data_IF_314145323075
#
_entry.id   IF_314145323075
#
_cell.length_a   1.000
_cell.length_b   1.000
_cell.length_c   1.000
_cell.angle_alpha   90.00
_cell.angle_beta   90.00
_cell.angle_gamma   90.00
#
_symmetry.space_group_name_H-M   'P 1'
#
loop_
_entity.id
_entity.type
_entity.pdbx_description
1 polymer ?
#
# COMPACT_ATOMS: atom_id res chain seq x y z
N UNK A 1 -53.18 -21.00 -22.77
CA UNK A 1 -51.44 -21.27 -22.24
C UNK A 1 -51.35 -20.75 -23.37
N UNK A 2 -50.46 -19.52 -22.92
CA UNK A 2 -49.86 -18.84 -21.50
C UNK A 2 -49.04 -17.70 -21.70
N UNK A 3 -49.76 -16.64 -21.64
CA UNK A 3 -49.61 -15.21 -21.80
C UNK A 3 -48.57 -14.75 -20.14
N UNK A 4 -49.39 -15.50 -19.25
CA UNK A 4 -49.06 -15.17 -17.90
C UNK A 4 -48.06 -15.79 -17.03
N UNK A 5 -47.43 -16.74 -18.05
CA UNK A 5 -46.19 -17.67 -17.36
C UNK A 5 -45.26 -17.03 -17.78
N UNK A 6 -45.57 -16.31 -19.43
CA UNK A 6 -44.22 -15.54 -20.36
C UNK A 6 -43.87 -14.14 -19.00
N UNK A 7 -45.16 -13.52 -18.93
CA UNK A 7 -44.40 -12.21 -17.61
C UNK A 7 -43.93 -12.59 -16.03
N UNK A 8 -44.53 -13.95 -15.68
CA UNK A 8 -43.77 -14.35 -14.21
C UNK A 8 -42.37 -14.47 -14.83
N UNK A 9 -41.93 -14.99 -15.68
CA UNK A 9 -40.76 -15.62 -15.75
C UNK A 9 -39.74 -14.26 -15.95
N UNK A 10 -40.38 -13.26 -17.00
CA UNK A 10 -39.77 -12.07 -17.71
C UNK A 10 -39.47 -11.06 -15.51
N UNK A 11 -40.18 -11.37 -15.11
CA UNK A 11 -40.29 -10.31 -13.77
C UNK A 11 -39.65 -11.43 -12.78
N UNK A 12 -39.37 -12.20 -12.57
CA UNK A 12 -38.65 -13.52 -11.93
C UNK A 12 -36.45 -12.70 -12.64
N UNK A 13 -36.73 -13.00 -13.21
CA UNK A 13 -35.39 -12.78 -14.47
C UNK A 13 -34.95 -11.38 -14.03
N UNK A 14 -36.28 -9.94 -14.26
CA UNK A 14 -35.35 -8.73 -13.86
C UNK A 14 -35.58 -8.77 -12.58
N UNK A 15 -35.83 -9.16 -11.65
CA UNK A 15 -35.78 -9.69 -10.02
C UNK A 15 -34.77 -9.72 -9.18
N UNK A 16 -34.38 -11.08 -10.09
CA UNK A 16 -32.91 -11.44 -10.10
C UNK A 16 -31.54 -10.64 -10.14
N UNK A 17 -31.75 -10.28 -11.64
CA UNK A 17 -30.65 -8.98 -12.37
C UNK A 17 -30.56 -8.03 -11.12
N UNK A 18 -31.83 -7.29 -10.92
CA UNK A 18 -31.60 -6.14 -9.71
C UNK A 18 -31.03 -6.26 -8.27
N UNK A 19 -31.13 -8.05 -7.75
CA UNK A 19 -30.60 -8.11 -6.70
C UNK A 19 -29.37 -8.44 -7.01
N UNK A 20 -28.93 -9.18 -7.64
CA UNK A 20 -27.29 -8.93 -8.26
C UNK A 20 -26.54 -7.45 -8.52
N UNK A 21 -27.17 -6.86 -9.00
CA UNK A 21 -26.53 -5.48 -9.40
C UNK A 21 -26.03 -4.70 -8.17
N UNK A 22 -27.76 -5.35 -7.03
CA UNK A 22 -27.46 -4.31 -5.55
C UNK A 22 -26.55 -5.07 -4.83
N UNK A 23 -26.17 -6.50 -4.89
CA UNK A 23 -25.05 -7.08 -3.78
C UNK A 23 -23.77 -6.73 -4.79
N UNK A 24 -23.25 -6.45 -5.91
CA UNK A 24 -21.88 -6.19 -6.42
C UNK A 24 -21.93 -4.74 -5.82
N UNK A 25 -22.73 -3.53 -5.86
CA UNK A 25 -22.46 -2.33 -5.41
C UNK A 25 -22.10 -2.19 -4.15
N UNK A 26 -22.86 -3.57 -3.44
CA UNK A 26 -22.79 -3.49 -1.90
C UNK A 26 -21.26 -4.08 -1.33
N UNK A 27 -20.79 -4.92 -2.16
CA UNK A 27 -19.64 -5.37 -2.36
C UNK A 27 -18.18 -4.07 -2.73
N UNK A 28 -18.57 -3.56 -3.88
CA UNK A 28 -17.50 -2.93 -4.09
C UNK A 28 -17.56 -1.18 -3.27
N UNK A 29 -18.25 -0.99 -2.51
CA UNK A 29 -18.31 -0.44 -1.51
C UNK A 29 -17.71 -0.40 -0.32
N UNK A 30 -17.84 -1.76 -0.14
CA UNK A 30 -17.15 -2.04 1.42
C UNK A 30 -15.82 -2.74 1.17
N UNK A 31 -15.39 -2.93 -0.33
CA UNK A 31 -13.95 -3.26 -0.73
C UNK A 31 -13.10 -2.13 -0.33
N UNK A 32 -12.01 -2.73 0.47
CA UNK A 32 -10.73 -2.08 0.29
C UNK A 32 -9.99 -0.71 -0.68
N UNK A 33 -10.12 0.03 -0.52
CA UNK A 33 -9.83 0.39 -1.74
C UNK A 33 -8.20 0.54 -1.94
N UNK A 34 -7.70 0.76 -3.39
CA UNK A 34 -6.09 0.48 -3.45
C UNK A 34 -5.94 1.54 -4.53
N UNK A 35 -4.72 1.37 -4.28
CA UNK A 35 -3.83 2.34 -5.74
C UNK A 35 -3.20 1.18 -5.69
N UNK A 36 -3.23 0.86 -7.43
CA UNK A 36 -2.74 -0.18 -7.66
C UNK A 36 -1.64 0.31 -9.26
N UNK A 37 -0.44 0.29 -9.36
CA UNK A 37 0.47 0.95 -9.74
C UNK A 37 1.84 -0.25 -9.77
N UNK A 38 2.77 0.48 -11.14
CA UNK A 38 3.87 0.34 -11.37
C UNK A 38 4.56 1.47 -10.86
N UNK A 39 5.83 1.71 -11.11
CA UNK A 39 6.72 2.65 -10.97
C UNK A 39 7.28 2.99 -12.70
N UNK A 40 7.23 4.13 -13.19
CA UNK A 40 7.59 4.77 -14.06
C UNK A 40 6.50 4.75 -15.17
N UNK A 41 5.01 3.97 -15.23
CA UNK A 41 4.00 3.65 -15.84
C UNK A 41 3.12 4.96 -16.19
N UNK A 42 2.71 5.38 -16.88
CA UNK A 42 1.56 6.63 -16.98
C UNK A 42 0.76 6.87 -15.90
N UNK A 43 0.99 8.05 -15.35
CA UNK A 43 -0.28 8.34 -13.83
C UNK A 43 -1.72 7.74 -13.76
N UNK A 44 -2.20 8.52 -15.26
CA UNK A 44 -3.72 8.44 -16.05
C UNK A 44 -3.84 6.12 -15.87
N UNK A 45 -3.21 5.89 -16.06
CA UNK A 45 -3.02 4.37 -16.63
C UNK A 45 -3.39 3.99 -15.19
N UNK A 46 -2.74 4.15 -14.34
CA UNK A 46 -2.41 3.54 -12.25
C UNK A 46 -4.08 4.56 -11.88
N UNK A 47 -4.41 5.81 -12.43
CA UNK A 47 -5.88 6.47 -11.90
C UNK A 47 -7.02 5.63 -12.24
N UNK A 48 -6.92 5.21 -13.83
CA UNK A 48 -8.08 4.09 -14.11
C UNK A 48 -8.09 2.54 -13.99
N UNK A 49 -7.02 2.27 -13.36
CA UNK A 49 -6.98 0.68 -13.05
C UNK A 49 -7.24 0.94 -11.28
N UNK A 50 -6.96 1.89 -10.68
CA UNK A 50 -7.02 2.31 -8.82
C UNK A 50 -8.69 2.45 -8.56
N UNK A 51 -9.02 1.28 -7.37
CA UNK A 51 -9.86 1.87 -6.79
C UNK A 51 -10.00 3.26 -6.11
N UNK A 52 -9.16 3.38 -5.66
CA UNK A 52 -9.54 4.62 -4.55
C UNK A 52 -9.24 6.04 -5.60
N UNK A 53 -9.97 6.78 -5.51
CA UNK A 53 -9.89 8.08 -6.00
C UNK A 53 -8.48 9.27 -5.69
N UNK A 54 -7.71 9.35 -6.56
CA UNK A 54 -6.88 10.21 -6.89
C UNK A 54 -6.79 10.95 -7.60
N UNK A 55 -6.70 12.50 -7.92
CA UNK A 55 -6.30 13.74 -8.14
C UNK A 55 -5.61 13.49 -9.93
N UNK A 56 -5.93 14.31 -10.46
CA UNK A 56 -5.06 14.05 -11.96
C UNK A 56 -3.49 14.41 -11.81
N UNK A 57 -2.68 14.17 -12.46
CA UNK A 57 -1.40 14.43 -12.61
C UNK A 57 -1.44 16.13 -13.21
N UNK A 58 -0.54 16.87 -12.63
CA UNK A 58 -0.41 18.29 -13.36
C UNK A 58 0.84 18.07 -14.73
N UNK A 59 0.83 18.34 -15.90
CA UNK A 59 0.96 18.33 -17.02
C UNK A 59 2.28 19.02 -17.37
N UNK A 60 3.64 18.15 -17.53
CA UNK A 60 4.71 18.74 -17.34
C UNK A 60 5.59 19.05 -16.27
N UNK A 61 4.60 18.46 -14.71
CA UNK A 61 5.61 18.94 -13.53
C UNK A 61 6.03 17.63 -12.85
N UNK A 62 6.99 17.88 -11.45
CA UNK A 62 7.15 17.03 -10.79
C UNK A 62 5.82 17.73 -9.83
N UNK A 63 5.13 16.71 -9.18
CA UNK A 63 4.42 16.74 -7.85
C UNK A 63 4.11 15.49 -7.81
N UNK A 64 3.06 15.83 -6.88
CA UNK A 64 2.34 14.89 -5.82
C UNK A 64 1.15 14.23 -5.65
N UNK A 65 0.44 13.70 -5.32
CA UNK A 65 -1.00 13.38 -4.59
C UNK A 65 -1.29 12.27 -4.03
N UNK A 66 -2.39 12.69 -3.24
CA UNK A 66 -2.73 11.54 -2.07
C UNK A 66 -4.20 11.07 -2.24
N UNK A 67 -4.93 9.35 -1.89
CA UNK A 67 -5.85 9.31 -2.43
C UNK A 67 -7.12 9.90 -1.43
N UNK A 68 -7.77 9.72 -1.84
CA UNK A 68 -9.11 10.82 -1.55
C UNK A 68 -9.80 9.63 0.39
N UNK A 69 -9.06 8.48 0.08
CA UNK A 69 -9.92 7.84 1.18
C UNK A 69 -8.54 6.91 1.20
N UNK A 70 -8.36 6.47 3.09
CA UNK A 70 -7.36 5.82 3.22
C UNK A 70 -7.39 4.45 2.12
N UNK A 71 -6.01 4.09 1.42
CA UNK A 71 -5.92 2.99 0.67
C UNK A 71 -4.65 2.37 0.72
N UNK A 72 -4.70 1.06 0.14
CA UNK A 72 -3.72 0.25 0.09
C UNK A 72 -2.91 0.46 -0.93
N UNK A 73 -1.69 0.14 -0.96
CA UNK A 73 -0.27 0.02 -2.12
C UNK A 73 -0.90 -1.25 -2.42
N UNK A 74 -0.93 -1.95 -4.06
CA UNK A 74 -1.09 -3.33 -5.02
C UNK A 74 0.31 -2.58 -6.00
N UNK A 75 1.42 -2.64 -5.55
CA UNK A 75 2.27 -2.89 -6.57
C UNK A 75 2.14 -4.33 -7.46
N UNK A 76 2.10 -3.65 -9.02
CA UNK A 76 1.40 -4.40 -9.80
C UNK A 76 2.59 -5.19 -10.70
N UNK A 77 3.94 -5.12 -10.41
CA UNK A 77 4.61 -5.82 -11.09
C UNK A 77 4.46 -7.25 -11.25
N UNK A 78 4.81 -8.18 -12.34
CA UNK A 78 4.60 -9.27 -12.04
C UNK A 78 5.23 -10.48 -11.64
N UNK A 79 6.61 -9.41 -11.57
CA UNK A 79 7.62 -10.94 -10.71
C UNK A 79 8.02 -10.04 -9.43
N UNK A 80 7.76 -8.99 -9.03
CA UNK A 80 8.43 -8.36 -7.45
C UNK A 80 6.96 -7.20 -6.83
N UNK A 81 5.99 -7.46 -7.56
CA UNK A 81 4.58 -7.42 -7.28
C UNK A 81 4.76 -7.62 -5.43
N UNK A 82 3.62 -7.11 -4.58
CA UNK A 82 3.36 -6.75 -3.03
C UNK A 82 2.62 -5.55 -2.69
N UNK A 83 1.77 -6.26 -1.56
CA UNK A 83 0.30 -5.46 -1.16
C UNK A 83 0.72 -5.48 0.05
N UNK A 84 0.34 -3.89 0.86
CA UNK A 84 0.29 -3.08 1.24
C UNK A 84 -0.98 -3.10 2.54
N UNK A 85 -0.91 -3.54 3.59
CA UNK A 85 -2.17 -2.86 4.86
C UNK A 85 -2.44 -1.34 4.31
N UNK A 86 -3.79 -0.94 4.10
CA UNK A 86 -4.63 0.38 4.67
C UNK A 86 -3.79 1.78 4.70
N UNK A 87 -3.32 2.39 4.12
CA UNK A 87 -2.26 3.51 4.21
C UNK A 87 -3.25 5.03 4.60
N UNK A 88 -3.64 5.89 5.52
CA UNK A 88 -4.05 6.93 5.72
C UNK A 88 -2.95 8.09 5.13
N UNK A 89 -1.51 8.18 5.37
CA UNK A 89 -0.63 9.09 4.60
C UNK A 89 0.19 7.95 3.59
N UNK A 90 -0.77 7.96 1.91
CA UNK A 90 0.02 7.85 1.35
C UNK A 90 0.46 8.33 0.43
N UNK A 91 1.47 8.98 -0.45
CA UNK A 91 1.69 10.48 -1.76
C UNK A 91 2.48 9.36 -2.88
N UNK A 92 1.80 9.44 -3.63
CA UNK A 92 2.28 9.20 -5.56
C UNK A 92 2.64 10.46 -6.02
N UNK A 93 3.91 10.06 -6.02
CA UNK A 93 4.60 11.02 -6.56
C UNK A 93 4.82 10.87 -8.29
N UNK A 94 4.77 11.92 -9.48
CA UNK A 94 5.20 11.79 -10.04
C UNK A 94 5.80 12.61 -11.62
N UNK A 95 6.31 12.68 -12.10
CA UNK A 95 7.23 13.35 -12.94
C UNK A 95 7.12 13.72 -13.80
N UNK A 96 6.80 14.52 -15.23
CA UNK A 96 6.01 14.67 -16.49
C UNK A 96 5.13 13.46 -16.72
N UNK A 97 3.87 13.60 -15.41
CA UNK A 97 2.82 12.30 -15.18
C UNK A 97 2.98 11.35 -15.93
N UNK A 98 4.17 10.39 -15.62
CA UNK A 98 4.85 9.21 -15.37
C UNK A 98 4.99 9.08 -13.19
N UNK A 99 4.70 7.68 -13.15
CA UNK A 99 4.87 7.57 -11.88
C UNK A 99 6.55 7.25 -11.25
N UNK A 100 6.87 8.23 -10.55
CA UNK A 100 7.82 8.43 -10.16
C UNK A 100 8.51 8.14 -8.89
N UNK A 101 7.73 7.92 -7.63
CA UNK A 101 7.96 7.01 -6.59
C UNK A 101 6.57 7.10 -5.49
N UNK A 102 6.79 6.12 -4.81
CA UNK A 102 5.48 6.19 -3.48
C UNK A 102 6.36 6.56 -2.80
N UNK A 103 5.67 7.65 -1.30
CA UNK A 103 5.87 7.30 0.33
C UNK A 103 4.70 7.40 0.67
N UNK A 104 4.64 6.20 1.39
CA UNK A 104 3.69 5.88 2.74
C UNK A 104 3.54 5.04 4.06
N UNK A 105 3.00 5.34 4.85
CA UNK A 105 3.10 4.56 6.14
C UNK A 105 1.87 3.27 6.00
N UNK A 106 2.23 2.05 5.88
CA UNK A 106 1.20 1.53 5.65
C UNK A 106 0.40 0.97 7.09
N UNK A 107 -0.05 1.96 7.20
CA UNK A 107 -1.32 1.97 8.75
C UNK A 107 -2.44 2.99 8.43
N UNK A 108 -2.75 2.85 9.53
CA UNK A 108 -4.24 4.11 9.80
C UNK A 108 -3.51 5.06 10.51
N UNK A 109 -3.42 4.35 11.69
CA UNK A 109 -3.06 4.89 12.97
C UNK A 109 -1.37 4.50 13.08
N UNK A 110 -0.89 5.37 13.70
CA UNK A 110 0.22 4.90 14.99
C UNK A 110 -0.31 3.03 15.70
N UNK A 111 1.05 2.44 15.41
CA UNK A 111 0.50 0.92 15.53
C UNK A 111 1.62 0.99 16.90
N UNK A 112 0.97 -0.60 17.70
CA UNK A 112 1.44 -0.90 18.57
C UNK A 112 2.86 -1.92 18.63
N UNK A 113 4.04 -1.82 19.32
CA UNK A 113 5.26 -2.51 18.33
C UNK A 113 4.81 -4.00 18.13
N UNK A 114 4.17 -4.62 18.55
CA UNK A 114 3.94 -6.11 17.85
C UNK A 114 3.03 -6.06 16.86
N UNK A 115 2.00 -5.30 16.65
CA UNK A 115 1.32 -4.77 15.24
C UNK A 115 2.29 -4.26 14.28
N UNK A 116 3.39 -3.62 14.47
CA UNK A 116 4.42 -3.21 13.46
C UNK A 116 5.16 -4.39 13.10
N UNK A 117 5.85 -4.53 14.18
CA UNK A 117 6.79 -6.09 13.55
C UNK A 117 6.00 -6.97 12.77
N UNK A 118 4.47 -6.98 12.54
CA UNK A 118 3.61 -8.00 11.97
C UNK A 118 3.47 -7.83 10.22
N UNK A 119 3.61 -6.15 10.59
CA UNK A 119 3.25 -5.42 9.23
C UNK A 119 4.43 -5.37 8.23
N UNK A 120 5.72 -5.12 9.09
CA UNK A 120 7.23 -4.91 8.56
C UNK A 120 7.54 -6.32 8.09
N UNK A 121 7.65 -7.62 8.71
CA UNK A 121 7.79 -8.74 8.14
C UNK A 121 6.62 -9.46 7.57
N UNK A 122 5.88 -9.20 7.49
CA UNK A 122 4.72 -9.42 6.63
C UNK A 122 5.21 -9.03 5.13
N UNK A 123 5.40 -7.55 4.65
CA UNK A 123 6.00 -7.02 3.77
C UNK A 123 7.25 -7.47 3.29
N UNK A 124 8.03 -7.79 4.30
CA UNK A 124 10.33 -8.20 3.65
C UNK A 124 9.64 -10.06 3.55
N UNK A 125 8.53 -10.43 4.24
CA UNK A 125 8.45 -11.78 3.27
C UNK A 125 7.79 -11.83 1.93
N UNK A 126 7.00 -10.88 1.55
CA UNK A 126 6.51 -11.05 0.31
C UNK A 126 7.60 -10.61 -0.59
N UNK A 127 8.01 -9.78 0.00
CA UNK A 127 9.85 -9.48 -0.97
C UNK A 127 10.70 -10.07 -1.44
N UNK A 128 10.70 -10.80 -0.47
CA UNK A 128 11.64 -12.29 -0.20
C UNK A 128 11.19 -13.05 -1.33
N UNK A 129 9.74 -13.44 -1.40
CA UNK A 129 9.09 -14.28 -2.14
C UNK A 129 8.75 -13.88 -3.76
N UNK A 130 8.98 -12.58 -3.99
CA UNK A 130 8.93 -11.95 -5.04
C UNK A 130 10.66 -11.35 -5.61
N UNK A 131 11.35 -11.79 -4.91
CA UNK A 131 12.93 -11.86 -5.56
C UNK A 131 14.00 -10.24 -4.98
N UNK A 132 13.02 -9.90 -4.28
CA UNK A 132 13.57 -8.44 -3.60
C UNK A 132 14.94 -9.16 -2.81
N UNK A 133 16.15 -8.77 -2.43
CA UNK A 133 17.05 -8.93 -1.75
C UNK A 133 17.53 -7.55 -0.96
N UNK A 134 17.52 -7.82 0.54
CA UNK A 134 17.97 -6.90 1.36
C UNK A 134 19.44 -6.00 0.88
N UNK A 135 19.51 -4.96 0.71
CA UNK A 135 20.94 -4.02 0.45
C UNK A 135 21.22 -3.63 2.11
N UNK A 136 22.25 -3.00 1.95
CA UNK A 136 23.27 -2.44 2.97
C UNK A 136 22.99 -2.93 4.50
N UNK A 137 22.88 -4.56 4.68
CA UNK A 137 22.55 -5.04 5.40
C UNK A 137 23.83 -4.74 6.74
N UNK A 138 24.86 -4.38 6.55
CA UNK A 138 25.37 -4.20 7.67
C UNK A 138 25.55 -2.71 8.26
N UNK A 139 24.48 -2.05 7.73
CA UNK A 139 23.91 -0.55 8.19
C UNK A 139 22.69 -0.65 8.95
N UNK A 140 21.49 -0.97 8.16
CA UNK A 140 20.36 -0.98 7.94
C UNK A 140 20.03 -2.65 7.43
N UNK A 141 19.88 -3.22 8.11
CA UNK A 141 19.52 -4.62 8.38
C UNK A 141 18.42 -4.84 8.21
N UNK A 142 17.65 -6.00 7.63
CA UNK A 142 16.34 -6.17 7.48
C UNK A 142 15.45 -6.32 9.35
N UNK A 143 14.76 -5.99 9.60
CA UNK A 143 14.05 -5.89 10.76
C UNK A 143 13.42 -7.51 11.34
N UNK A 144 13.28 -7.68 12.47
CA UNK A 144 13.49 -9.18 12.87
C UNK A 144 13.06 -9.34 14.33
N UNK A 145 12.03 -10.28 14.19
CA UNK A 145 11.00 -10.49 15.86
C UNK A 145 12.07 -10.64 16.54
N UNK A 146 13.27 -10.15 17.35
CA UNK A 146 14.11 -10.95 18.58
C UNK A 146 14.30 -9.73 19.22
N UNK A 147 14.29 -9.89 20.42
CA UNK A 147 14.49 -9.13 22.00
C UNK A 147 15.30 -7.92 21.62
N UNK A 148 16.35 -7.96 21.04
CA UNK A 148 17.48 -6.57 20.59
C UNK A 148 16.75 -5.97 19.85
N UNK A 149 16.20 -6.47 18.78
CA UNK A 149 15.63 -5.10 17.34
C UNK A 149 14.31 -4.98 18.40
N UNK A 150 13.18 -5.64 18.91
CA UNK A 150 12.26 -4.97 20.01
C UNK A 150 13.36 -3.95 21.25
N UNK A 151 14.35 -3.89 21.68
CA UNK A 151 15.14 -2.87 22.42
C UNK A 151 15.56 -1.86 21.71
N UNK A 152 15.98 -2.04 20.81
CA UNK A 152 16.20 -0.99 19.74
C UNK A 152 14.99 -0.46 19.22
N UNK A 153 14.22 -0.39 18.69
CA UNK A 153 12.72 0.27 18.54
C UNK A 153 12.21 0.74 19.79
N UNK A 154 12.35 0.47 20.94
CA UNK A 154 11.75 0.85 22.21
C UNK A 154 12.73 2.49 22.61
N UNK A 155 13.50 2.42 21.77
CA UNK A 155 14.62 3.28 22.16
C UNK A 155 14.31 4.68 21.34
N UNK A 156 13.85 4.93 22.10
CA UNK A 156 13.34 6.59 21.36
C UNK A 156 14.44 7.75 19.93
N UNK A 157 15.53 7.03 20.38
CA UNK A 157 16.74 7.63 19.79
C UNK A 157 17.33 6.44 18.06
N UNK A 158 16.65 5.59 18.36
CA UNK A 158 17.56 4.61 17.30
C UNK A 158 16.81 4.12 16.06
N UNK A 159 15.14 3.25 16.45
CA UNK A 159 14.35 3.32 15.34
C UNK A 159 14.99 2.41 14.65
N UNK A 160 14.82 2.05 13.55
CA UNK A 160 15.45 1.01 12.25
C UNK A 160 15.13 1.58 11.10
N UNK A 161 16.09 0.88 10.07
CA UNK A 161 15.72 1.18 8.39
C UNK A 161 16.19 -0.14 8.00
N UNK A 162 15.69 -0.52 7.18
CA UNK A 162 15.67 -1.53 6.25
C UNK A 162 15.86 -1.21 4.72
N UNK A 163 16.58 -1.30 3.85
CA UNK A 163 16.96 -1.25 2.24
C UNK A 163 16.48 -2.43 1.22
N UNK A 164 15.80 -2.53 0.25
CA UNK A 164 15.91 -3.84 -0.25
C UNK A 164 15.60 -3.26 -1.98
N UNK A 165 16.21 -4.31 -2.82
CA UNK A 165 16.42 -3.91 -4.12
C UNK A 165 15.59 -5.36 -4.99
N UNK A 166 14.87 -4.77 -5.65
CA UNK A 166 14.19 -5.54 -6.91
C UNK A 166 15.15 -5.67 -7.84
N UNK A 167 16.00 -6.27 -8.95
CA UNK A 167 17.06 -6.19 -9.43
C UNK A 167 17.74 -5.16 -9.84
N UNK A 168 17.62 -4.57 -10.92
CA UNK A 168 18.05 -3.01 -11.12
C UNK A 168 16.81 -2.03 -11.66
N UNK A 169 15.64 -2.63 -11.28
CA UNK A 169 14.65 -1.83 -11.43
C UNK A 169 14.33 -0.67 -10.64
N UNK A 170 13.89 -1.64 -9.31
CA UNK A 170 13.31 -0.93 -7.96
C UNK A 170 14.13 -0.88 -6.78
N UNK A 171 13.37 -0.22 -5.73
CA UNK A 171 14.21 -0.22 -4.78
C UNK A 171 13.45 0.45 -3.60
N UNK A 172 12.87 -0.52 -2.35
CA UNK A 172 12.07 -0.46 -1.16
C UNK A 172 13.23 0.51 -0.10
N UNK A 173 12.28 1.15 0.79
CA UNK A 173 13.16 1.11 2.36
C UNK A 173 11.89 1.68 3.35
N UNK A 174 11.96 0.07 4.25
CA UNK A 174 11.17 0.48 5.41
C UNK A 174 11.79 1.57 6.66
N UNK A 175 11.29 1.86 7.34
CA UNK A 175 11.95 3.02 8.50
C UNK A 175 10.43 2.91 9.18
N UNK A 176 11.43 2.26 10.75
CA UNK A 176 10.11 2.52 11.67
C UNK A 176 10.60 3.21 13.08
N UNK A 177 9.91 3.54 13.51
CA UNK A 177 10.43 4.82 14.71
C UNK A 177 8.97 4.90 16.15
N UNK A 178 9.78 4.94 17.05
CA UNK A 178 8.59 5.00 18.09
C UNK A 178 8.33 6.49 17.63
N UNK A 179 6.87 6.82 17.56
CA UNK A 179 6.43 7.85 17.50
C UNK A 179 5.54 8.22 18.67
N UNK A 180 5.25 9.77 18.86
CA UNK A 180 4.93 10.47 19.86
C UNK A 180 3.40 10.55 19.21
N UNK A 181 2.73 9.83 19.57
CA UNK A 181 0.96 9.95 19.17
C UNK A 181 0.50 10.83 20.51
N UNK A 182 -0.32 12.07 20.01
CA UNK A 182 -1.07 12.91 20.87
C UNK A 182 -2.19 12.12 20.86
N UNK A 183 -2.77 11.77 20.63
CA UNK A 183 -4.12 10.92 20.52
C UNK A 183 -4.20 9.69 21.86
N UNK A 184 -2.91 9.34 21.70
CA UNK A 184 -2.74 8.24 22.58
C UNK A 184 -1.00 8.38 23.57
N UNK A 185 -1.32 9.29 24.28
CA UNK A 185 -0.15 10.29 25.01
C UNK A 185 0.77 9.28 25.85
N UNK A 186 -0.46 7.95 26.56
CA UNK A 186 0.57 6.88 27.63
C UNK A 186 1.17 5.54 27.01
N UNK A 187 0.89 5.53 25.26
CA UNK A 187 1.26 4.35 24.52
C UNK A 187 2.63 4.53 23.97
N UNK A 188 3.11 2.94 23.60
CA UNK A 188 4.25 3.15 23.38
C UNK A 188 3.25 3.33 21.91
N UNK A 189 3.82 4.11 20.88
CA UNK A 189 3.05 4.02 19.40
C UNK A 189 4.41 4.09 18.50
N UNK A 190 4.35 3.68 16.99
CA UNK A 190 5.23 3.42 15.97
C UNK A 190 4.39 3.41 14.53
N UNK A 191 5.51 4.04 14.09
CA UNK A 191 5.16 4.87 12.32
C UNK A 191 6.32 4.24 11.63
N UNK A 192 5.94 3.19 10.68
CA UNK A 192 6.13 2.51 9.41
C UNK A 192 6.30 3.72 8.59
N UNK A 193 7.68 4.18 7.87
CA UNK A 193 7.46 4.49 6.37
C UNK A 193 7.78 3.91 5.81
N UNK A 194 7.01 3.21 4.48
CA UNK A 194 7.67 2.79 2.92
C UNK A 194 7.63 3.65 1.89
N UNK A 195 9.17 3.60 1.32
CA UNK A 195 9.44 4.30 0.25
C UNK A 195 9.88 3.45 -1.06
N UNK A 196 9.21 3.51 -2.18
CA UNK A 196 9.12 2.44 -3.28
C UNK A 196 9.35 3.55 -4.82
N UNK A 197 11.00 3.33 -5.28
CA UNK A 197 10.96 3.70 -6.74
C UNK A 197 11.81 3.22 -7.02
N UNK A 198 12.78 3.75 -8.52
CA UNK A 198 13.90 3.26 -8.93
C UNK A 198 15.36 3.63 -8.34
N UNK A 199 15.88 2.16 -8.26
CA UNK A 199 17.34 2.87 -7.19
C UNK A 199 18.05 3.92 -6.59
N UNK A 200 18.14 4.29 -5.47
CA UNK A 200 18.78 5.68 -5.53
C UNK A 200 19.80 5.39 -4.30
N UNK A 201 19.82 4.42 -3.58
CA UNK A 201 21.26 3.86 -2.67
C UNK A 201 21.76 2.80 -3.34
N UNK A 202 23.30 2.87 -2.91
CA UNK A 202 23.92 1.97 -3.65
C UNK A 202 23.63 0.75 -2.73
N UNK A 203 24.07 -0.50 -3.23
CA UNK A 203 23.62 -1.81 -1.95
C UNK A 203 24.72 -1.77 -0.86
#
# INVERSE_FOLDING_TARGET
>A
MSWLAQVGWRRGGVGLVVVALLAWGAIEVQSEKEIALVIGEPYESMRQRSSAAIGPAIPGQVSFNIPKSDARLRFTDPQYGFVTPLARFFTVIYRNELINSVRMSPQIEPLLLDDTLKVVLDLQEQWRQGGWRPIRVKDDPPFADTPQWRARLRDVNKGGTSYWQAGNQYQAMLVVNRFRDVKRPTEERYLITLALAKPWVKP
#
